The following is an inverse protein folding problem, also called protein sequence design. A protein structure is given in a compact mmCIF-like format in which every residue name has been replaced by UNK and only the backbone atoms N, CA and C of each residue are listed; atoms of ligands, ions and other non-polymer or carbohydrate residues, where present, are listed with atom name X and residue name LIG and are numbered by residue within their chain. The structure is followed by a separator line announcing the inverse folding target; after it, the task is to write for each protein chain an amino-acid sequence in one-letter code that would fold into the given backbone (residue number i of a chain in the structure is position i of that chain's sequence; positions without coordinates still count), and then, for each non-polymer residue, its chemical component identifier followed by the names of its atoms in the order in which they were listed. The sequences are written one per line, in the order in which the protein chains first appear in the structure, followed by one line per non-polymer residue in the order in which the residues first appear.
data_IF_605609844433
#
_entry.id   IF_605609844433
#
_cell.length_a   1.000
_cell.length_b   1.000
_cell.length_c   1.000
_cell.angle_alpha   90.00
_cell.angle_beta   90.00
_cell.angle_gamma   90.00
#
_symmetry.space_group_name_H-M   'P 1'
#
loop_
_entity.id
_entity.type
_entity.pdbx_description
1 polymer ?
#
# COMPACT_ATOMS: atom_id res chain seq x y z
N UNK A 1 -5.72 7.12 9.41
CA UNK A 1 -4.88 6.20 8.61
C UNK A 1 -5.60 5.39 7.78
N UNK A 2 -4.67 4.81 6.89
CA UNK A 2 -5.39 4.21 5.55
C UNK A 2 -4.71 2.33 5.51
N UNK A 3 -5.87 1.95 5.01
CA UNK A 3 -5.25 0.49 4.43
C UNK A 3 -5.64 0.42 2.66
N UNK A 4 -4.36 0.72 2.02
CA UNK A 4 -3.97 0.50 0.83
C UNK A 4 -4.13 -0.71 0.53
N UNK A 5 -4.68 -1.38 -0.72
CA UNK A 5 -3.92 -2.63 -1.16
C UNK A 5 -3.65 -2.24 -3.13
N UNK A 6 -2.86 -2.45 -3.33
CA UNK A 6 -2.15 -2.76 -5.11
C UNK A 6 -1.84 -4.13 -5.45
N UNK A 7 -2.51 -3.92 -6.62
CA UNK A 7 -2.98 -5.17 -7.45
C UNK A 7 -2.28 -5.28 -8.73
N UNK A 8 -1.27 -5.59 -8.96
CA UNK A 8 -0.52 -6.00 -10.15
C UNK A 8 -2.08 -6.02 -11.22
N UNK A 9 -2.04 -5.42 -12.85
CA UNK A 9 -2.66 -5.65 -14.01
C UNK A 9 -2.24 -7.35 -14.81
N UNK A 10 -0.60 -7.27 -14.54
CA UNK A 10 0.32 -8.33 -15.31
C UNK A 10 -0.04 -9.59 -14.27
N UNK A 11 0.19 -10.22 -14.65
CA UNK A 11 0.75 -11.66 -13.93
C UNK A 11 2.14 -11.54 -13.32
N UNK A 12 2.39 -10.14 -12.60
CA UNK A 12 3.97 -10.36 -11.86
C UNK A 12 3.61 -11.29 -10.28
N UNK A 13 4.51 -12.10 -11.27
CA UNK A 13 4.97 -13.45 -9.55
C UNK A 13 6.21 -13.07 -8.48
N UNK A 14 7.32 -12.54 -9.61
CA UNK A 14 8.80 -12.29 -9.00
C UNK A 14 8.54 -11.27 -7.74
N UNK A 15 9.22 -11.58 -6.73
CA UNK A 15 8.94 -11.05 -5.27
C UNK A 15 10.13 -9.83 -5.28
N UNK A 16 11.68 -9.89 -5.98
CA UNK A 16 12.27 -9.12 -6.71
C UNK A 16 11.62 -7.94 -6.94
N UNK A 17 11.40 -8.27 -8.59
CA UNK A 17 10.68 -7.40 -8.76
C UNK A 17 9.37 -6.56 -8.55
N UNK A 18 8.68 -7.31 -8.20
CA UNK A 18 7.37 -6.19 -7.22
C UNK A 18 7.91 -5.65 -6.23
N UNK A 19 8.97 -5.94 -5.47
CA UNK A 19 9.51 -4.96 -4.52
C UNK A 19 10.39 -3.64 -4.66
N UNK A 20 11.15 -3.89 -6.05
CA UNK A 20 11.28 -2.69 -6.83
C UNK A 20 10.47 -1.88 -7.00
N UNK A 21 9.08 -2.52 -7.55
CA UNK A 21 7.84 -1.21 -8.39
C UNK A 21 7.40 -0.78 -7.13
N UNK A 22 7.14 -1.76 -5.67
CA UNK A 22 6.94 -1.40 -4.88
C UNK A 22 7.51 0.33 -4.18
N UNK A 23 9.01 -0.19 -4.24
CA UNK A 23 10.33 0.91 -4.13
C UNK A 23 10.04 2.42 -4.60
N UNK A 24 9.41 2.15 -5.65
CA UNK A 24 9.41 3.21 -6.91
C UNK A 24 8.23 4.07 -6.70
N UNK A 25 7.32 3.27 -6.03
CA UNK A 25 5.99 3.64 -6.05
C UNK A 25 5.85 4.59 -4.96
N UNK A 26 7.07 4.30 -3.85
CA UNK A 26 7.31 5.18 -2.20
C UNK A 26 7.87 6.46 -2.87
N UNK A 27 8.73 6.04 -3.60
CA UNK A 27 9.39 7.30 -4.16
C UNK A 27 8.32 8.28 -5.01
N UNK A 28 7.71 7.70 -6.12
CA UNK A 28 6.67 8.48 -6.80
C UNK A 28 5.80 9.36 -5.66
N UNK A 29 5.21 8.59 -4.57
CA UNK A 29 4.57 9.29 -3.50
C UNK A 29 4.92 10.39 -2.51
N UNK A 30 6.19 10.46 -2.46
CA UNK A 30 7.07 10.87 -1.94
C UNK A 30 7.58 12.53 -2.52
N UNK A 31 7.66 12.19 -3.75
CA UNK A 31 8.03 13.32 -4.38
C UNK A 31 6.47 14.08 -4.89
N UNK A 32 5.70 13.59 -5.12
CA UNK A 32 4.38 14.06 -5.09
C UNK A 32 3.86 14.73 -4.12
N UNK A 33 3.86 14.56 -2.75
CA UNK A 33 3.77 14.92 -1.55
C UNK A 33 4.38 15.98 -1.27
N UNK A 34 5.81 16.08 -1.20
CA UNK A 34 6.82 17.19 -1.35
C UNK A 34 6.57 18.74 -2.53
N UNK A 35 6.28 18.08 -3.50
CA UNK A 35 5.50 19.23 -4.69
C UNK A 35 4.12 19.64 -4.31
N UNK A 36 3.64 19.29 -3.81
CA UNK A 36 1.92 19.67 -4.03
C UNK A 36 1.25 19.49 -2.76
N UNK A 37 1.89 18.85 -1.06
CA UNK A 37 0.89 18.52 0.10
C UNK A 37 2.13 19.00 1.33
N UNK A 38 3.20 19.88 1.14
CA UNK A 38 4.66 19.84 1.60
C UNK A 38 4.52 19.99 3.14
N UNK A 39 3.32 19.89 4.03
CA UNK A 39 3.20 19.27 5.54
C UNK A 39 2.29 18.11 5.59
N UNK A 40 1.70 17.71 4.70
CA UNK A 40 0.51 17.14 5.79
C UNK A 40 1.26 15.60 5.38
N UNK A 41 2.18 15.02 5.23
CA UNK A 41 2.67 13.44 4.62
C UNK A 41 4.18 13.66 4.94
N UNK A 42 5.00 14.89 5.36
CA UNK A 42 6.23 14.69 5.54
C UNK A 42 6.53 13.75 6.33
N UNK A 43 6.09 12.77 7.30
CA UNK A 43 6.33 12.04 8.43
C UNK A 43 5.28 10.63 8.05
N UNK A 44 5.13 10.35 7.26
CA UNK A 44 3.95 9.50 6.52
C UNK A 44 4.55 7.88 6.46
N UNK A 45 4.36 7.37 7.82
CA UNK A 45 4.99 5.86 7.81
C UNK A 45 3.82 5.08 6.98
N UNK A 46 4.47 3.82 6.90
CA UNK A 46 3.61 2.76 6.30
C UNK A 46 4.07 1.06 7.14
N UNK A 47 3.32 0.25 7.20
CA UNK A 47 3.89 -1.42 7.39
C UNK A 47 3.04 -2.00 6.05
N UNK A 48 3.91 -3.13 4.96
CA UNK A 48 3.45 -3.30 4.46
C UNK A 48 3.92 -5.00 4.62
N UNK A 49 2.97 -5.67 3.85
CA UNK A 49 3.18 -6.94 3.48
C UNK A 49 2.66 -7.52 2.42
N UNK A 50 3.05 -8.92 1.55
CA UNK A 50 2.58 -8.96 0.35
C UNK A 50 2.28 -10.57 0.33
N UNK A 51 1.12 -10.82 -0.41
CA UNK A 51 0.02 -12.22 -0.79
C UNK A 51 0.34 -12.08 -1.86
N UNK A 52 0.35 -13.62 -2.48
CA UNK A 52 -0.55 -14.06 -3.84
C UNK A 52 -1.25 -13.89 -3.85
N UNK A 53 -2.31 -13.48 -5.12
CA UNK A 53 -3.44 -13.44 -5.60
C UNK A 53 -3.70 -15.05 -6.31
N UNK A 54 -4.71 -15.83 -6.20
CA UNK A 54 -4.87 -16.80 -6.57
C UNK A 54 -4.61 -17.39 -8.03
N UNK A 55 -4.20 -15.86 -9.12
CA UNK A 55 -3.37 -16.18 -10.36
C UNK A 55 -2.17 -16.34 -10.25
N UNK A 56 -1.59 -16.20 -8.99
CA UNK A 56 0.12 -15.99 -8.56
C UNK A 56 0.93 -14.62 -8.72
N UNK A 57 -0.07 -13.62 -9.01
CA UNK A 57 0.01 -12.18 -8.73
C UNK A 57 0.52 -11.81 -7.76
N UNK A 58 1.93 -11.63 -7.02
CA UNK A 58 1.79 -10.65 -6.06
C UNK A 58 1.44 -9.22 -6.11
N UNK A 59 0.42 -9.63 -4.36
CA UNK A 59 -0.29 -8.33 -4.13
C UNK A 59 -0.18 -7.53 -2.40
N UNK A 60 -0.25 -6.17 -2.51
CA UNK A 60 0.62 -5.58 -1.78
C UNK A 60 -0.79 -5.11 -0.84
N UNK A 61 -0.16 -5.46 0.48
CA UNK A 61 -1.26 -4.71 1.56
C UNK A 61 -0.55 -3.60 2.56
N UNK A 62 -0.82 -2.49 2.69
CA UNK A 62 -0.45 -1.48 3.02
C UNK A 62 -0.92 -0.93 4.13
N UNK A 63 -0.35 -0.15 5.60
CA UNK A 63 -0.95 0.45 6.19
C UNK A 63 -0.55 1.68 6.33
N UNK A 64 -1.07 2.93 6.09
CA UNK A 64 0.12 4.08 6.11
C UNK A 64 -0.91 4.40 7.35
N UNK A 65 -0.21 5.77 8.07
CA UNK A 65 -0.32 6.05 9.03
C UNK A 65 -1.69 7.13 8.85
N UNK A 66 -1.32 7.63 7.45
CA UNK A 66 -2.69 9.20 7.10
C UNK A 66 -3.58 8.01 5.93
N UNK A 67 -4.63 8.50 5.27
CA UNK A 67 -5.28 8.11 4.51
C UNK A 67 -5.13 8.85 3.49
N UNK A 68 -4.77 8.26 1.75
CA UNK A 68 -4.14 8.36 1.24
C UNK A 68 -5.21 8.54 -0.45
N UNK A 69 -5.66 9.80 -1.07
CA UNK A 69 -6.78 9.55 -1.78
C UNK A 69 -6.24 8.65 -3.03
N UNK A 70 -7.26 7.93 -3.22
CA UNK A 70 -7.07 7.10 -4.17
C UNK A 70 -6.52 7.62 -5.93
N UNK A 71 -6.73 8.75 -6.40
CA UNK A 71 -6.63 9.77 -7.41
C UNK A 71 -4.75 9.49 -7.23
N UNK A 72 -4.17 9.80 -6.39
CA UNK A 72 -2.72 10.23 -5.85
C UNK A 72 -1.81 8.79 -5.75
N UNK A 73 -2.72 7.51 -5.34
CA UNK A 73 -2.24 6.35 -4.92
C UNK A 73 -2.14 6.06 -6.92
N UNK A 74 -3.28 6.10 -7.32
CA UNK A 74 -3.21 5.71 -8.92
C UNK A 74 -2.30 6.21 -9.98
N UNK A 75 -1.95 7.54 -9.37
CA UNK A 75 -0.72 8.10 -10.23
C UNK A 75 0.56 7.47 -10.02
N UNK A 76 1.03 7.69 -8.76
CA UNK A 76 2.27 6.95 -8.34
C UNK A 76 2.20 5.33 -8.74
N UNK A 77 1.05 4.53 -8.71
CA UNK A 77 1.21 3.16 -9.05
C UNK A 77 1.15 2.67 -10.80
N UNK A 78 1.97 2.96 -11.46
CA UNK A 78 1.25 2.63 -13.02
C UNK A 78 1.06 0.80 -13.51
N UNK A 79 1.26 0.08 -12.13
CA UNK A 79 1.57 -1.29 -12.81
C UNK A 79 -0.04 -1.79 -11.90
N UNK A 80 -0.89 -1.25 -12.10
CA UNK A 80 -2.48 -1.79 -12.01
C UNK A 80 -3.25 -0.81 -11.00
N UNK A 81 -4.32 -1.85 -10.40
CA UNK A 81 -5.24 -1.28 -9.81
C UNK A 81 -5.14 -0.97 -8.37
N UNK A 82 -5.55 0.17 -7.47
CA UNK A 82 -5.43 0.43 -6.40
C UNK A 82 -7.40 0.36 -5.51
N UNK A 83 -6.91 0.31 -3.75
CA UNK A 83 -8.30 -0.15 -3.62
C UNK A 83 -7.84 0.66 -2.27
N UNK A 84 -7.92 1.67 -1.53
CA UNK A 84 -7.67 2.38 -0.25
C UNK A 84 -9.23 2.24 0.47
N UNK A 85 -9.20 1.70 1.39
CA UNK A 85 -10.42 2.10 2.33
C UNK A 85 -9.55 3.05 3.74
N UNK A 86 -10.59 4.07 3.86
CA UNK A 86 -10.49 4.49 5.29
C UNK A 86 -10.46 3.76 6.09
N UNK A 87 -9.50 3.85 7.62
CA UNK A 87 -9.37 3.49 8.48
C UNK A 87 -10.17 4.24 9.79
N UNK A 88 -11.70 3.74 10.23
CA UNK A 88 -12.38 4.41 11.20
C UNK A 88 -11.37 4.26 12.99
N UNK A 89 -11.06 5.52 13.60
CA UNK A 89 -10.71 5.25 14.64
C UNK A 89 -11.19 4.75 15.73
N UNK A 90 -10.74 3.52 16.20
CA UNK A 90 -11.96 2.62 17.48
C UNK A 90 -12.88 1.42 16.49
N UNK A 91 -12.75 1.07 15.37
CA UNK A 91 -12.80 0.01 15.17
C UNK A 91 -11.66 -0.88 14.09
N UNK A 92 -10.65 -1.19 15.18
CA UNK A 92 -9.72 -2.11 15.43
C UNK A 92 -9.40 -3.36 14.61
N UNK A 93 -10.99 -4.13 14.78
CA UNK A 93 -10.95 -5.31 14.21
C UNK A 93 -10.07 -5.36 12.89
N UNK A 94 -10.16 -5.11 11.75
CA UNK A 94 -9.71 -4.87 10.71
C UNK A 94 -7.77 -5.35 10.29
N UNK A 95 -7.26 -3.74 11.26
CA UNK A 95 -6.15 -3.70 11.65
C UNK A 95 -5.32 -4.98 12.71
N UNK A 96 -6.10 -4.80 13.78
CA UNK A 96 -5.61 -5.67 14.68
C UNK A 96 -5.43 -7.70 13.84
N UNK A 97 -6.52 -7.51 13.07
CA UNK A 97 -7.01 -9.07 12.17
C UNK A 97 -5.43 -8.80 11.08
N UNK A 98 -5.08 -8.07 10.64
CA UNK A 98 -4.09 -8.08 9.80
C UNK A 98 -3.21 -7.94 10.27
N UNK A 99 -3.02 -7.67 11.41
CA UNK A 99 -1.58 -6.81 12.33
C UNK A 99 -1.12 -8.73 12.75
N UNK A 100 -2.57 -9.40 13.16
CA UNK A 100 -2.04 -10.56 13.95
C UNK A 100 -1.76 -11.65 12.62
N UNK A 101 -2.78 -11.80 11.26
CA UNK A 101 -2.29 -12.56 10.75
C UNK A 101 -0.81 -12.46 9.98
N UNK A 102 -0.50 -11.71 10.10
CA UNK A 102 1.59 -11.43 9.87
C UNK A 102 2.00 -12.01 11.12
N UNK A 103 1.79 -11.46 11.85
CA UNK A 103 2.58 -12.19 13.32
C UNK A 103 2.51 -13.51 13.74
N UNK A 104 1.55 -13.92 13.75
CA UNK A 104 1.04 -15.16 13.31
C UNK A 104 1.66 -16.54 12.12
N UNK A 105 2.49 -15.55 11.20
CA UNK A 105 2.64 -16.31 10.27
C UNK A 105 4.36 -17.01 11.04
N UNK A 106 4.36 -17.74 11.02
CA UNK A 106 5.74 -18.44 11.88
C UNK A 106 5.58 -19.93 11.33
#
# INVERSE_FOLDING_TARGET
MGFLTLTYAENVQDIKKANHHFRLFIRRLNYYFSKYKKNKYKDLKYLVAYEYQNRGAVHFHIIFSEYIPNKVVSKCWPYGYNKNLPVETGTNKFISKYVAKYIIKV
#
